data_IF_198392097055
#
_entry.id   IF_198392097055
#
_cell.length_a   1.000
_cell.length_b   1.000
_cell.length_c   1.000
_cell.angle_alpha   90.00
_cell.angle_beta   90.00
_cell.angle_gamma   90.00
#
_symmetry.space_group_name_H-M   'P 1'
#
loop_
_entity.id
_entity.type
_entity.pdbx_description
1 polymer ?
#
# COMPACT_ATOMS: atom_id res chain seq x y z
N UNK A 1 3.71 -15.61 -1.50
CA UNK A 1 1.88 -15.56 -1.64
C UNK A 1 1.50 -14.98 -0.61
N UNK A 2 1.57 -15.96 1.12
CA UNK A 2 1.04 -15.00 1.97
C UNK A 2 2.17 -14.00 2.82
N UNK A 3 3.17 -14.21 2.57
CA UNK A 3 3.98 -13.10 2.22
C UNK A 3 3.99 -11.79 1.59
N UNK A 4 3.48 -11.76 0.36
CA UNK A 4 3.20 -10.53 -0.37
C UNK A 4 1.76 -9.83 -0.20
N UNK A 5 0.95 -10.81 0.08
CA UNK A 5 -0.75 -10.47 0.47
C UNK A 5 -0.23 -9.59 2.12
N UNK A 6 0.95 -10.12 2.98
CA UNK A 6 0.69 -9.55 4.12
C UNK A 6 1.33 -8.13 4.16
N UNK A 7 2.37 -8.26 3.23
CA UNK A 7 3.10 -6.99 2.77
C UNK A 7 2.06 -5.83 2.22
N UNK A 8 1.44 -6.38 1.33
CA UNK A 8 0.92 -5.22 0.58
C UNK A 8 -0.77 -5.06 1.64
N UNK A 9 -1.12 -6.04 3.02
CA UNK A 9 -1.93 -5.20 3.78
C UNK A 9 -1.52 -4.50 4.83
N UNK A 10 -0.09 -4.62 5.04
CA UNK A 10 0.81 -3.31 5.62
C UNK A 10 0.80 -2.20 5.00
N UNK A 11 0.88 -2.30 3.69
CA UNK A 11 1.31 -0.84 2.55
C UNK A 11 -0.24 -0.28 2.63
N UNK A 12 -1.41 -1.25 2.68
CA UNK A 12 -2.54 -0.41 2.09
C UNK A 12 -2.78 0.05 3.92
N UNK A 13 -2.89 -0.52 5.05
CA UNK A 13 -2.99 0.22 5.97
C UNK A 13 -2.44 1.48 6.50
N UNK A 14 -1.18 1.49 6.38
CA UNK A 14 -0.26 2.55 6.02
C UNK A 14 -0.38 3.93 5.18
N UNK A 15 -0.57 3.62 4.06
CA UNK A 15 -1.57 4.52 3.37
C UNK A 15 -2.69 5.19 3.70
N UNK A 16 -3.53 4.25 3.94
CA UNK A 16 -5.22 4.78 4.31
C UNK A 16 -4.94 5.77 5.62
N UNK A 17 -4.15 5.13 6.90
CA UNK A 17 -4.07 5.62 8.06
C UNK A 17 -3.32 6.55 8.54
N UNK A 18 -2.27 6.90 7.53
CA UNK A 18 -1.08 7.33 8.30
C UNK A 18 -0.50 8.43 6.85
N UNK A 19 -0.91 8.25 5.51
CA UNK A 19 -0.83 9.00 4.45
C UNK A 19 -1.68 10.24 4.60
N UNK A 20 -1.49 11.50 4.53
CA UNK A 20 -2.67 12.87 4.06
C UNK A 20 -2.72 12.92 2.87
N UNK A 21 -1.97 12.48 1.96
CA UNK A 21 -2.66 12.39 0.10
C UNK A 21 -2.97 10.83 0.09
N UNK A 22 -3.97 11.13 -1.32
CA UNK A 22 -4.38 10.02 -1.79
C UNK A 22 -3.23 9.14 -2.32
N UNK A 23 -2.01 10.00 -2.43
CA UNK A 23 -0.98 9.27 -3.78
C UNK A 23 -0.10 9.75 -2.69
N UNK A 24 0.78 8.72 -2.74
CA UNK A 24 1.82 7.95 -1.91
C UNK A 24 3.00 7.41 -2.63
N UNK A 25 4.27 7.96 -2.73
CA UNK A 25 5.79 7.67 -3.22
C UNK A 25 6.52 6.58 -2.08
N UNK A 26 7.11 6.11 -2.52
CA UNK A 26 8.22 4.78 -2.51
C UNK A 26 9.08 5.18 -0.81
N UNK A 27 9.37 6.32 -0.92
CA UNK A 27 10.29 6.56 0.68
C UNK A 27 9.24 7.18 1.67
N UNK A 28 8.02 7.33 0.99
CA UNK A 28 7.10 7.48 2.35
C UNK A 28 6.43 6.58 2.63
N UNK A 29 5.98 5.43 1.91
CA UNK A 29 5.79 3.87 2.20
C UNK A 29 6.80 3.58 3.31
N UNK A 30 8.25 3.73 2.95
CA UNK A 30 9.24 2.95 3.72
C UNK A 30 9.05 3.80 4.82
N UNK A 31 8.41 5.09 5.29
CA UNK A 31 8.95 5.78 6.18
C UNK A 31 7.30 4.72 7.29
N UNK A 32 6.09 5.02 6.49
CA UNK A 32 5.31 4.51 7.33
C UNK A 32 4.80 3.25 7.88
N UNK A 33 5.44 2.70 7.11
CA UNK A 33 5.47 0.69 7.03
C UNK A 33 6.52 0.03 7.35
N UNK A 34 7.66 0.83 7.72
CA UNK A 34 8.96 -0.48 8.26
C UNK A 34 9.36 -0.98 7.06
N UNK A 35 9.12 -1.55 6.02
CA UNK A 35 9.21 -2.70 4.97
C UNK A 35 9.95 -2.31 4.08
N UNK A 36 11.30 -3.25 3.94
CA UNK A 36 12.16 -3.45 2.36
C UNK A 36 11.65 -2.60 1.22
N UNK A 37 12.69 -1.81 0.37
CA UNK A 37 12.13 -1.39 -1.20
C UNK A 37 11.31 -3.07 -1.78
N UNK A 38 12.10 -4.21 -1.91
CA UNK A 38 11.64 -4.93 -2.80
C UNK A 38 9.82 -5.94 -1.95
N UNK A 39 9.79 -5.60 -0.26
CA UNK A 39 8.66 -6.03 -0.35
C UNK A 39 7.27 -4.99 -0.40
N UNK A 40 7.75 -3.70 -0.45
CA UNK A 40 7.01 -2.83 -1.12
C UNK A 40 6.56 -2.66 -2.52
N UNK A 41 7.44 -2.52 -2.79
CA UNK A 41 7.07 -3.74 -4.68
C UNK A 41 6.41 -4.57 -4.69
N UNK A 42 6.89 -5.59 -3.82
CA UNK A 42 5.65 -6.78 -3.96
C UNK A 42 3.77 -6.64 -3.39
N UNK A 43 4.05 -6.10 -2.61
CA UNK A 43 2.89 -5.16 -1.99
C UNK A 43 2.01 -4.79 -2.71
N UNK A 44 2.66 -3.61 -3.60
CA UNK A 44 2.09 -2.79 -4.25
C UNK A 44 2.05 -3.09 -5.14
N UNK A 45 2.55 -4.30 -6.32
CA UNK A 45 1.90 -5.16 -7.26
C UNK A 45 0.47 -6.01 -6.67
N UNK A 46 0.62 -6.74 -5.64
CA UNK A 46 -0.57 -7.59 -5.10
C UNK A 46 -1.52 -6.38 -4.88
N UNK A 47 -1.49 -5.17 -4.70
CA UNK A 47 -2.96 -4.47 -4.40
C UNK A 47 -2.83 -4.07 -5.88
N UNK A 48 -2.53 -3.69 -6.46
CA UNK A 48 -2.91 -3.33 -7.96
C UNK A 48 -3.19 -4.38 -8.83
N UNK A 49 -2.82 -5.63 -8.20
CA UNK A 49 -3.49 -6.90 -8.96
C UNK A 49 -4.91 -7.45 -8.34
N UNK A 50 -5.08 -6.64 -7.23
CA UNK A 50 -6.45 -6.65 -6.43
C UNK A 50 -7.28 -5.41 -6.73
N UNK A 51 -6.79 -4.32 -7.43
CA UNK A 51 -7.69 -3.54 -8.31
C UNK A 51 -8.04 -2.60 -6.76
N UNK A 52 -7.56 -2.13 -5.95
CA UNK A 52 -7.00 -1.29 -4.67
C UNK A 52 -6.38 0.06 -4.62
N UNK A 53 -5.16 -0.49 -5.64
CA UNK A 53 -4.67 0.83 -5.89
C UNK A 53 -4.37 1.10 -7.40
N UNK A 54 -4.13 2.45 -7.43
CA UNK A 54 -3.41 1.94 -9.05
C UNK A 54 -2.05 3.05 -9.10
N UNK A 55 -0.87 2.60 -9.75
CA UNK A 55 0.20 3.16 -9.68
C UNK A 55 0.40 3.78 -11.12
N UNK A 56 1.32 4.70 -10.88
CA UNK A 56 1.81 5.87 -11.74
C UNK A 56 3.48 4.92 -11.90
N UNK A 57 3.95 4.74 -13.00
CA UNK A 57 4.98 3.82 -13.62
C UNK A 57 6.22 4.67 -13.36
N UNK A 58 7.64 4.44 -12.73
CA UNK A 58 8.29 4.67 -12.02
C UNK A 58 9.25 4.88 -13.74
N UNK A 59 9.64 5.97 -14.50
CA UNK A 59 10.54 6.49 -15.45
C UNK A 59 11.52 5.58 -15.76
N UNK A 60 12.17 5.76 -14.25
CA UNK A 60 13.86 5.66 -13.64
C UNK A 60 14.09 4.44 -12.52
N UNK A 61 13.97 3.02 -12.69
CA UNK A 61 13.78 2.18 -11.50
C UNK A 61 15.42 2.02 -10.78
N UNK A 62 15.33 2.56 -9.51
CA UNK A 62 16.44 2.44 -8.46
C UNK A 62 15.77 1.70 -7.66
N UNK A 63 14.50 2.35 -6.99
CA UNK A 63 14.46 0.85 -5.39
C UNK A 63 12.75 1.20 -5.78
N UNK A 64 12.02 1.43 -6.43
CA UNK A 64 10.97 1.39 -6.37
C UNK A 64 10.06 1.15 -7.92
N UNK A 65 9.39 0.11 -7.94
CA UNK A 65 8.41 -0.01 -9.71
C UNK A 65 7.83 1.30 -10.04
N UNK A 66 7.42 2.05 -9.16
CA UNK A 66 6.33 3.09 -9.34
C UNK A 66 6.82 4.06 -9.05
N UNK A 67 6.84 5.35 -9.63
CA UNK A 67 6.99 6.88 -9.41
C UNK A 67 6.08 7.16 -7.74
N UNK A 68 4.63 6.67 -7.91
CA UNK A 68 3.49 7.08 -7.27
C UNK A 68 2.17 6.07 -6.76
N UNK A 69 1.69 5.72 -5.60
CA UNK A 69 0.83 4.79 -5.72
C UNK A 69 -0.36 5.50 -5.11
N UNK A 70 -1.32 5.30 -6.32
CA UNK A 70 -2.70 5.94 -5.14
C UNK A 70 -4.13 4.95 -5.00
N UNK A 71 -4.53 5.28 -4.01
CA UNK A 71 -5.84 4.17 -3.48
C UNK A 71 -7.00 4.62 -3.79
N UNK A 72 -7.05 3.47 -4.86
CA UNK A 72 -8.58 3.54 -5.41
C UNK A 72 -9.87 3.84 -4.13
N UNK A 73 -11.04 3.90 -4.37
CA UNK A 73 -12.17 4.36 -3.64
C UNK A 73 -12.42 2.38 -3.44
N UNK A 74 -12.22 1.73 -4.04
CA UNK A 74 -12.76 -0.20 -3.69
C UNK A 74 -11.23 -0.65 -2.16
N UNK A 75 -10.13 0.45 -2.75
CA UNK A 75 -8.96 0.11 -1.80
C UNK A 75 -9.60 0.66 -0.01
N UNK A 76 -10.45 1.52 -0.22
CA UNK A 76 -10.92 2.17 0.97
C UNK A 76 -11.83 1.67 1.53
N UNK A 77 -12.80 1.03 0.55
CA UNK A 77 -14.11 0.07 1.21
C UNK A 77 -12.97 -1.44 1.62
N UNK A 78 -12.64 -2.30 0.87
CA UNK A 78 -11.67 -2.89 1.48
C UNK A 78 -10.95 -2.83 2.78
N UNK A 79 -10.49 -2.09 2.54
CA UNK A 79 -9.18 -1.22 4.15
C UNK A 79 -10.76 -1.51 5.15
N UNK A 80 -11.80 -0.27 5.15
CA UNK A 80 -12.92 -0.71 6.17
C UNK A 80 -13.81 -2.03 6.30
N UNK A 81 -13.44 -2.96 5.76
CA UNK A 81 -14.46 -4.51 5.93
C UNK A 81 -13.96 -4.76 6.21
N UNK A 82 -11.85 -5.37 6.20
CA UNK A 82 -11.47 -6.28 6.54
C UNK A 82 -9.86 -5.88 7.67
N UNK A 83 -9.95 -4.38 7.90
CA UNK A 83 -8.61 -3.73 8.23
C UNK A 83 -9.17 -2.74 9.78
N UNK A 84 -10.25 -1.77 8.69
CA UNK A 84 -10.49 -0.79 9.80
C UNK A 84 -11.58 -1.02 10.79
N UNK A 85 -11.49 -2.15 11.19
CA UNK A 85 -12.81 -2.84 11.73
C UNK A 85 -12.18 -2.97 13.47
N UNK A 86 -10.94 -2.96 13.56
CA UNK A 86 -10.13 -3.01 14.94
C UNK A 86 -10.32 -1.69 15.24
N UNK A 87 -11.43 -1.34 15.93
CA UNK A 87 -11.63 -0.68 16.91
C UNK A 87 -12.83 -0.78 17.88
N UNK A 88 -12.22 -2.08 18.93
CA UNK A 88 -13.80 -2.92 20.01
C UNK A 88 -12.66 -3.77 19.78
N UNK A 89 -11.86 -4.29 20.66
CA UNK A 89 -11.79 -5.79 21.82
C UNK A 89 -11.08 -5.28 22.41
N UNK A 90 -11.50 -4.89 23.79
CA UNK A 90 -11.05 -4.74 25.32
C UNK A 90 -9.45 -4.91 24.93
#
# INVERSE_FOLDING_TARGET
MESDYENAMIVLKGMVERSRLRTTGGDALRLITNLGCDEINDGVDCLEKMKLVKTERAINKVFFDFANVTVLPEGYNYYNEHLGKITSME
#
